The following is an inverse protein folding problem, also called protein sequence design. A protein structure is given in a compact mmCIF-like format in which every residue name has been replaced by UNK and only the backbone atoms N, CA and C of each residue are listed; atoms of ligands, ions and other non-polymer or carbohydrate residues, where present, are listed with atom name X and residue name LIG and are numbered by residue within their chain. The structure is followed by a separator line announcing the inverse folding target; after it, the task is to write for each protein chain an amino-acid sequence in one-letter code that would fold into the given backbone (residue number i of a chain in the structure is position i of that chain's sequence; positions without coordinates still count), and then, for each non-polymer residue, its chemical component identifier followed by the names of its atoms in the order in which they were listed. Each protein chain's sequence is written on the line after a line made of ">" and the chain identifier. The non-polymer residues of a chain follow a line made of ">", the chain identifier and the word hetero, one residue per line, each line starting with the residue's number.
data_IF_724535884855
#
_entry.id   IF_724535884855
#
_cell.length_a   1.000
_cell.length_b   1.000
_cell.length_c   1.000
_cell.angle_alpha   90.00
_cell.angle_beta   90.00
_cell.angle_gamma   90.00
#
_symmetry.space_group_name_H-M   'P 1'
#
loop_
_entity.id
_entity.type
_entity.pdbx_description
1 polymer ?
#
# COMPACT_ATOMS: atom_id res chain seq x y z
N UNK A 1 -8.43 -19.94 -1.62
CA UNK A 1 -7.08 -19.38 -0.65
C UNK A 1 -6.78 -18.36 -1.09
N UNK A 2 -6.68 -17.41 -0.14
CA UNK A 2 -6.23 -15.90 0.20
C UNK A 2 -4.96 -15.49 0.23
N UNK A 3 -4.30 -14.96 -0.88
CA UNK A 3 -2.85 -15.24 -1.31
C UNK A 3 -2.54 -14.02 -0.37
N UNK A 4 -1.00 -13.88 0.65
CA UNK A 4 -0.85 -13.17 1.19
C UNK A 4 0.75 -13.25 1.02
N UNK A 5 1.39 -11.95 1.01
CA UNK A 5 2.29 -12.08 0.42
C UNK A 5 3.55 -11.05 1.80
N UNK A 6 4.17 -11.22 1.66
CA UNK A 6 5.49 -10.15 2.74
C UNK A 6 6.09 -9.14 1.78
N UNK A 7 5.67 -7.53 2.18
CA UNK A 7 6.66 -6.56 1.17
C UNK A 7 7.95 -6.01 2.34
N UNK A 8 8.86 -5.61 1.48
CA UNK A 8 9.93 -4.56 2.09
C UNK A 8 9.34 -3.16 1.38
N UNK A 9 9.82 -2.23 2.50
CA UNK A 9 9.39 -0.64 2.73
C UNK A 9 11.05 -0.18 3.04
N UNK A 10 11.24 0.91 2.58
CA UNK A 10 11.84 1.74 3.30
C UNK A 10 11.01 3.19 3.45
N UNK A 11 11.19 3.82 4.73
CA UNK A 11 10.99 4.58 5.33
C UNK A 11 11.44 5.15 6.62
N UNK A 12 12.00 6.99 6.35
CA UNK A 12 12.67 7.66 6.87
C UNK A 12 14.20 7.05 6.96
N UNK A 13 14.74 6.70 6.46
CA UNK A 13 16.07 5.57 6.21
C UNK A 13 15.92 4.23 7.08
N UNK A 14 15.53 3.75 7.07
CA UNK A 14 15.08 2.60 7.88
C UNK A 14 14.01 1.38 7.16
N UNK A 15 14.81 0.35 6.90
CA UNK A 15 13.72 -0.82 6.27
C UNK A 15 12.98 -1.47 7.42
N UNK A 16 11.16 -1.41 6.78
CA UNK A 16 10.48 -1.97 7.53
C UNK A 16 9.77 -3.32 6.75
N UNK A 17 8.77 -3.84 7.38
CA UNK A 17 8.37 -5.24 6.75
C UNK A 17 6.84 -4.88 6.71
N UNK A 18 5.95 -5.12 5.58
CA UNK A 18 4.33 -5.50 5.77
C UNK A 18 3.64 -6.50 4.82
N UNK A 19 2.42 -7.48 5.58
CA UNK A 19 1.99 -8.38 4.93
C UNK A 19 1.09 -7.92 4.66
N UNK A 20 0.47 -8.46 3.40
CA UNK A 20 -0.51 -8.13 2.28
C UNK A 20 -1.43 -8.77 2.01
N UNK A 21 -2.19 -8.74 2.11
CA UNK A 21 -3.53 -9.71 1.31
C UNK A 21 -4.39 -9.51 0.35
N UNK A 22 -4.26 -10.24 -0.36
CA UNK A 22 -4.73 -9.41 -1.77
C UNK A 22 -6.06 -10.46 -2.16
N UNK A 23 -7.20 -9.47 -2.49
CA UNK A 23 -8.88 -9.42 -2.26
C UNK A 23 -9.45 -9.70 -3.81
N UNK A 24 -10.12 -9.80 -4.61
CA UNK A 24 -10.20 -10.07 -5.89
C UNK A 24 -11.65 -9.85 -6.04
N UNK A 25 -11.98 -8.52 -6.19
CA UNK A 25 -13.68 -8.36 -6.30
C UNK A 25 -14.42 -7.43 -7.78
N UNK A 26 -15.23 -7.82 -7.97
CA UNK A 26 -15.70 -7.33 -9.28
C UNK A 26 -14.68 -6.52 -10.28
N UNK A 27 -13.68 -7.29 -10.72
CA UNK A 27 -12.77 -7.03 -11.53
C UNK A 27 -11.59 -5.76 -11.14
N UNK A 28 -11.67 -5.38 -9.70
CA UNK A 28 -10.79 -4.95 -9.33
C UNK A 28 -10.00 -5.87 -8.09
N UNK A 29 -8.16 -5.46 -8.02
CA UNK A 29 -7.39 -6.22 -6.71
C UNK A 29 -7.38 -4.91 -5.71
N UNK A 30 -7.62 -5.83 -4.31
CA UNK A 30 -7.44 -4.96 -2.85
C UNK A 30 -6.48 -5.54 -2.66
N UNK A 31 -5.07 -5.06 -2.47
CA UNK A 31 -4.61 -5.26 -1.32
C UNK A 31 -4.35 -4.29 -0.02
N UNK A 32 -4.72 -5.18 0.86
CA UNK A 32 -4.89 -4.56 2.20
C UNK A 32 -3.35 -5.18 3.19
N UNK A 33 -2.95 -3.75 3.05
CA UNK A 33 -1.51 -4.19 4.17
C UNK A 33 -1.71 -4.24 5.93
N UNK A 34 -0.59 -4.26 6.36
CA UNK A 34 -0.49 -4.31 7.31
C UNK A 34 0.96 -4.22 7.57
N UNK A 35 1.17 -3.53 8.50
CA UNK A 35 2.78 -3.18 8.62
C UNK A 35 2.97 -3.69 10.00
N UNK A 36 4.19 -4.33 9.42
CA UNK A 36 4.39 -5.30 11.23
C UNK A 36 5.42 -4.57 12.28
N UNK A 37 5.50 -2.88 11.85
CA UNK A 37 5.92 -2.24 13.34
C UNK A 37 4.25 -1.58 13.37
N UNK A 38 4.04 -2.14 15.03
CA UNK A 38 2.98 -1.40 15.10
C UNK A 38 2.73 0.26 15.54
N UNK A 39 3.95 0.53 15.89
CA UNK A 39 3.71 2.06 15.55
C UNK A 39 3.36 2.65 14.34
N UNK A 40 3.68 2.04 13.40
CA UNK A 40 3.64 2.53 12.12
C UNK A 40 2.17 2.04 11.02
N UNK A 41 1.89 1.10 11.93
CA UNK A 41 0.72 0.77 11.94
C UNK A 41 -0.72 1.74 12.16
N UNK A 42 -0.48 2.09 13.60
CA UNK A 42 -1.61 2.93 14.13
C UNK A 42 -1.24 4.25 13.26
N UNK A 43 -0.29 4.87 12.81
CA UNK A 43 0.01 6.22 11.86
C UNK A 43 -0.44 6.03 10.71
N UNK A 44 -0.73 4.70 10.19
CA UNK A 44 -1.38 4.28 8.51
C UNK A 44 -2.94 5.15 8.85
N UNK A 45 -3.26 4.70 9.84
CA UNK A 45 -4.76 5.45 10.36
C UNK A 45 -5.93 4.83 9.22
N UNK A 46 -5.88 3.45 8.92
CA UNK A 46 -6.68 2.47 7.73
C UNK A 46 -6.69 2.87 6.37
N UNK A 47 -5.59 3.94 6.18
CA UNK A 47 -5.01 4.22 4.79
C UNK A 47 -4.20 2.98 4.35
N UNK A 48 -4.82 1.47 4.99
CA UNK A 48 -4.09 0.36 4.45
C UNK A 48 -4.18 -0.14 3.20
N UNK A 49 -5.35 -0.16 2.83
CA UNK A 49 -5.80 -0.49 1.69
C UNK A 49 -5.39 0.36 0.11
N UNK A 50 -5.01 -0.97 -0.84
CA UNK A 50 -4.88 0.00 -1.85
C UNK A 50 -5.76 -1.16 -2.90
N UNK A 51 -5.86 -0.14 -4.44
CA UNK A 51 -6.63 -0.64 -5.44
C UNK A 51 -5.98 -0.50 -6.45
N UNK A 52 -5.82 -1.87 -7.24
CA UNK A 52 -5.41 -1.82 -8.91
C UNK A 52 -6.75 -1.97 -9.80
N UNK A 53 -6.83 -0.78 -10.63
CA UNK A 53 -7.73 -0.79 -11.24
C UNK A 53 -7.15 -0.57 -12.66
N UNK A 54 -7.52 -1.38 -13.77
CA UNK A 54 -6.50 -1.12 -15.33
C UNK A 54 -4.88 -1.21 -15.08
N UNK A 55 -4.55 -2.30 -14.26
CA UNK A 55 -3.24 -3.05 -14.62
C UNK A 55 -2.61 -1.77 -13.40
N UNK A 56 -3.18 -0.27 -12.66
CA UNK A 56 -2.46 0.81 -12.11
C UNK A 56 -2.81 0.68 -10.54
N UNK A 57 -1.51 1.18 -9.58
CA UNK A 57 -2.30 1.27 -8.41
C UNK A 57 -2.58 2.57 -8.53
N UNK A 58 -3.67 2.32 -7.60
CA UNK A 58 -4.22 3.84 -7.21
C UNK A 58 -3.78 4.16 -5.34
N UNK A 59 -2.78 5.06 -5.40
CA UNK A 59 -2.15 5.49 -4.25
C UNK A 59 -2.96 6.84 -3.47
N UNK A 60 -3.32 7.64 -5.00
CA UNK A 60 -4.43 8.83 -3.66
C UNK A 60 -6.04 9.03 -3.32
N UNK A 61 -6.08 9.81 -2.93
CA UNK A 61 -5.69 11.16 -2.46
C UNK A 61 -4.47 10.26 -1.17
N UNK A 62 -3.67 10.84 -1.28
CA UNK A 62 -2.78 10.69 -0.11
C UNK A 62 -2.61 11.59 1.00
N UNK A 63 -3.48 10.79 2.37
CA UNK A 63 -3.99 11.68 3.50
C UNK A 63 -2.62 12.83 4.22
N UNK A 64 -3.03 13.77 4.77
CA UNK A 64 -2.04 15.20 4.97
C UNK A 64 -1.31 14.61 6.17
N UNK A 65 0.26 14.98 6.31
CA UNK A 65 0.84 14.66 7.45
C UNK A 65 1.36 13.61 6.88
N UNK A 66 1.93 13.31 8.09
CA UNK A 66 2.74 11.73 8.68
C UNK A 66 2.20 10.46 7.73
N UNK A 67 0.99 10.12 7.91
CA UNK A 67 -0.02 9.12 7.01
C UNK A 67 0.35 8.62 5.65
N UNK A 68 0.66 10.27 5.16
CA UNK A 68 0.94 10.35 3.90
C UNK A 68 2.33 9.66 3.26
N UNK A 69 2.80 9.89 4.08
CA UNK A 69 4.44 9.85 3.26
C UNK A 69 4.63 8.17 3.69
N UNK A 70 4.57 8.25 4.59
CA UNK A 70 3.97 6.05 4.90
C UNK A 70 2.93 5.49 4.32
N UNK A 71 2.46 6.10 3.74
CA UNK A 71 1.58 5.62 2.70
C UNK A 71 2.20 5.81 1.07
N UNK A 72 2.63 6.15 0.95
CA UNK A 72 3.40 6.31 -0.20
C UNK A 72 4.35 5.82 -0.26
N UNK A 73 5.20 5.68 0.98
CA UNK A 73 6.56 4.42 0.84
C UNK A 73 5.82 3.34 0.41
N UNK A 74 4.77 2.63 0.99
CA UNK A 74 4.53 1.19 1.39
C UNK A 74 3.64 0.97 -0.17
N UNK A 75 2.78 2.03 -0.69
CA UNK A 75 2.49 2.05 -2.41
C UNK A 75 3.27 1.96 -3.42
N UNK A 76 4.78 2.86 -2.80
CA UNK A 76 5.81 2.90 -4.00
C UNK A 76 6.53 1.34 -3.88
N UNK A 77 6.43 0.60 -2.66
CA UNK A 77 6.89 -1.00 -2.43
C UNK A 77 5.79 -1.79 -3.59
N UNK A 78 4.50 -1.73 -2.94
CA UNK A 78 3.80 -2.58 -4.04
C UNK A 78 4.22 -2.35 -5.64
N UNK A 79 4.13 -1.31 -6.00
CA UNK A 79 4.44 -0.80 -7.42
C UNK A 79 5.60 -1.42 -8.00
N UNK A 80 7.04 -1.36 -7.18
CA UNK A 80 8.01 -1.94 -7.26
C UNK A 80 7.68 -3.59 -7.28
N UNK A 81 7.41 -4.14 -6.13
CA UNK A 81 7.01 -5.49 -6.51
C UNK A 81 6.39 -5.79 -7.57
N UNK A 82 5.52 -5.78 -8.18
CA UNK A 82 4.53 -5.77 -9.20
C UNK A 82 5.05 -5.56 -10.70
N UNK A 83 5.85 -4.84 -10.57
CA UNK A 83 6.69 -3.52 -11.60
C UNK A 83 5.20 -3.74 -12.21
N UNK A 84 4.64 -2.27 -11.62
CA UNK A 84 3.44 -2.12 -12.22
C UNK A 84 3.36 -0.35 -12.08
N UNK A 85 2.38 0.43 -12.77
CA UNK A 85 2.62 1.69 -12.72
C UNK A 85 1.48 2.30 -11.49
N UNK A 86 1.65 3.63 -10.98
CA UNK A 86 0.64 4.01 -10.28
C UNK A 86 0.12 5.50 -10.53
N UNK A 87 -1.13 5.96 -10.28
CA UNK A 87 -2.09 6.84 -10.61
C UNK A 87 -2.26 7.62 -9.32
N UNK A 88 -2.18 8.59 -9.70
CA UNK A 88 -3.16 9.73 -8.34
C UNK A 88 -4.14 10.43 -8.97
N UNK A 89 -4.93 9.89 -8.99
CA UNK A 89 -6.64 10.11 -9.43
C UNK A 89 -7.11 11.02 -8.38
N UNK A 90 -7.14 12.46 -8.49
CA UNK A 90 -7.75 12.96 -7.64
C UNK A 90 -9.44 13.13 -7.84
N UNK A 91 -10.05 12.21 -7.30
CA UNK A 91 -11.72 12.92 -7.46
C UNK A 91 -12.31 13.75 -6.04
#
# INVERSE_FOLDING_TARGET
>A
MIPIISIEFEYRQKTYYALVRIKERNNTKEYHVTIMNGMLEQRLYGHHIFVEEDGEFKIGPVPEKDAGQLRLAVGMALCRHYNKPYGSKVV
#
